data_IF_811347556294
#
_entry.id   IF_811347556294
#
_cell.length_a   1.000
_cell.length_b   1.000
_cell.length_c   1.000
_cell.angle_alpha   90.00
_cell.angle_beta   90.00
_cell.angle_gamma   90.00
#
_symmetry.space_group_name_H-M   'P 1'
#
loop_
_entity.id
_entity.type
_entity.pdbx_description
1 polymer ?
#
# COMPACT_ATOMS: atom_id res chain seq x y z
N UNK A 1 -5.46 7.26 0.27
CA UNK A 1 -5.80 6.01 0.55
C UNK A 1 -7.40 6.11 0.89
N UNK A 2 -8.69 5.11 0.94
CA UNK A 2 -9.55 5.73 1.97
C UNK A 2 -9.44 4.21 2.65
N UNK A 3 -9.96 4.38 3.88
CA UNK A 3 -9.88 3.58 5.07
C UNK A 3 -10.56 4.13 5.98
N UNK A 4 -12.06 4.19 6.13
CA UNK A 4 -13.08 4.93 6.94
C UNK A 4 -13.30 3.43 7.88
N UNK A 5 -12.37 3.37 8.97
CA UNK A 5 -12.68 2.76 10.46
C UNK A 5 -13.36 3.93 11.65
N UNK A 6 -14.38 2.96 12.19
CA UNK A 6 -15.32 3.69 13.47
C UNK A 6 -14.67 2.54 14.85
N UNK A 7 -14.59 3.21 15.77
CA UNK A 7 -14.03 2.22 17.02
C UNK A 7 -14.67 1.61 17.85
N UNK A 8 -14.14 0.59 18.78
CA UNK A 8 -14.15 0.54 19.70
C UNK A 8 -14.41 -1.02 20.23
N UNK A 9 -13.53 -1.51 21.70
CA UNK A 9 -13.35 -2.52 22.66
C UNK A 9 -12.69 -3.44 22.34
N UNK A 10 -12.36 -3.93 23.70
CA UNK A 10 -10.97 -5.10 23.60
C UNK A 10 -12.28 -6.31 24.10
N UNK A 11 -11.51 -7.76 24.00
CA UNK A 11 -11.61 -8.56 25.22
C UNK A 11 -11.65 -10.09 24.82
N UNK A 12 -10.75 -10.21 24.60
CA UNK A 12 -11.05 -12.14 24.82
C UNK A 12 -10.20 -13.07 23.92
N UNK A 13 -9.47 -14.19 24.65
CA UNK A 13 -8.66 -14.95 23.46
C UNK A 13 -9.62 -15.63 21.91
N UNK A 14 -9.12 -16.08 21.36
CA UNK A 14 -9.48 -16.31 20.10
C UNK A 14 -8.73 -17.32 19.36
N UNK A 15 -9.31 -18.81 19.71
CA UNK A 15 -8.41 -19.65 18.31
C UNK A 15 -9.10 -19.41 16.83
N UNK A 16 -7.97 -19.71 16.08
CA UNK A 16 -7.80 -19.07 14.87
C UNK A 16 -7.98 -20.04 13.90
N UNK A 17 -9.27 -20.66 13.15
CA UNK A 17 -9.08 -21.21 11.96
C UNK A 17 -8.30 -20.52 10.62
N UNK A 18 -7.76 -21.51 9.91
CA UNK A 18 -7.00 -21.36 8.86
C UNK A 18 -7.65 -20.40 7.73
N UNK A 19 -8.83 -20.23 7.81
CA UNK A 19 -9.73 -19.11 7.08
C UNK A 19 -9.40 -17.95 8.05
N UNK A 20 -8.73 -17.57 8.86
CA UNK A 20 -8.63 -16.09 9.19
C UNK A 20 -7.26 -15.39 8.88
N UNK A 21 -6.51 -16.27 8.04
CA UNK A 21 -5.09 -15.75 7.59
C UNK A 21 -5.12 -15.41 5.80
N UNK A 22 -6.12 -15.76 5.04
CA UNK A 22 -6.23 -15.81 3.77
C UNK A 22 -6.99 -14.34 2.82
N UNK A 23 -7.62 -13.91 4.12
CA UNK A 23 -8.11 -12.99 3.55
C UNK A 23 -8.19 -11.67 3.01
N UNK A 24 -6.13 -11.70 2.94
CA UNK A 24 -5.70 -10.29 2.30
C UNK A 24 -5.65 -11.16 1.12
N UNK A 25 -5.75 -10.45 -0.57
CA UNK A 25 -5.21 -11.07 -1.39
C UNK A 25 -4.62 -10.08 -1.96
N UNK A 26 -3.54 -10.40 -3.00
CA UNK A 26 -2.75 -9.43 -4.18
C UNK A 26 -2.89 -9.92 -5.51
N UNK A 27 -2.99 -9.08 -6.10
CA UNK A 27 -2.88 -9.08 -7.38
C UNK A 27 -1.59 -9.72 -8.20
N UNK A 28 -1.26 -10.28 -8.95
CA UNK A 28 -0.17 -10.84 -9.71
C UNK A 28 -0.86 -10.77 -11.40
N UNK A 29 -0.32 -10.33 -12.15
CA UNK A 29 -0.53 -10.49 -13.65
C UNK A 29 -0.96 -11.97 -14.42
N UNK A 30 -0.02 -12.83 -13.64
CA UNK A 30 -0.53 -14.12 -14.37
C UNK A 30 -1.31 -15.44 -14.10
N UNK A 31 -1.52 -15.05 -12.53
CA UNK A 31 -1.98 -15.55 -11.71
C UNK A 31 -3.67 -15.15 -11.07
N UNK A 32 -3.45 -13.88 -11.46
CA UNK A 32 -4.70 -12.71 -10.47
C UNK A 32 -5.00 -12.68 -9.24
N UNK A 33 -5.42 -12.67 -8.35
CA UNK A 33 -5.78 -12.83 -6.98
C UNK A 33 -5.40 -13.83 -6.74
N UNK A 34 -4.00 -13.41 -5.77
CA UNK A 34 -3.90 -14.76 -4.84
C UNK A 34 -3.84 -14.83 -3.13
N UNK A 35 -4.09 -15.64 -2.36
CA UNK A 35 -4.14 -15.17 -0.90
C UNK A 35 -3.38 -15.13 -0.43
N UNK A 36 -2.41 -14.35 0.46
CA UNK A 36 -1.34 -14.09 0.97
C UNK A 36 -1.71 -14.86 2.37
N UNK A 37 -0.68 -15.94 2.68
CA UNK A 37 -0.66 -16.76 3.82
C UNK A 37 0.41 -16.03 5.18
N UNK A 38 0.12 -15.62 6.02
CA UNK A 38 1.03 -14.76 6.82
C UNK A 38 0.70 -15.94 8.16
N UNK A 39 1.95 -16.11 8.52
CA UNK A 39 2.19 -17.47 9.99
C UNK A 39 1.70 -16.28 10.84
N UNK A 40 2.36 -16.49 12.35
CA UNK A 40 1.76 -16.15 13.39
C UNK A 40 3.51 -15.70 13.52
N UNK A 41 3.17 -13.93 14.14
CA UNK A 41 4.36 -13.21 14.53
C UNK A 41 4.99 -12.57 13.70
N UNK A 42 4.44 -12.51 12.54
CA UNK A 42 5.02 -11.82 11.30
C UNK A 42 4.20 -10.76 10.71
N UNK A 43 4.79 -9.72 10.39
CA UNK A 43 4.40 -8.44 10.07
C UNK A 43 4.67 -8.45 8.31
N UNK A 44 3.64 -7.96 7.07
CA UNK A 44 3.80 -7.72 5.99
C UNK A 44 3.77 -6.27 5.74
N UNK A 45 4.72 -6.24 5.24
CA UNK A 45 5.06 -4.17 4.78
C UNK A 45 4.74 -4.73 3.34
N UNK A 46 3.84 -3.37 3.40
CA UNK A 46 3.54 -3.13 2.00
C UNK A 46 4.45 -1.82 1.16
N UNK A 47 4.36 -2.07 -0.05
CA UNK A 47 5.30 -0.80 -0.70
C UNK A 47 4.32 0.09 -1.14
N UNK A 48 4.74 1.56 -1.04
CA UNK A 48 3.72 2.29 -1.57
C UNK A 48 4.39 3.43 -2.70
N UNK A 49 3.38 4.47 -3.37
CA UNK A 49 4.04 5.14 -4.56
C UNK A 49 4.80 5.87 -4.10
N UNK A 50 4.77 6.52 -3.10
CA UNK A 50 6.18 7.44 -2.42
C UNK A 50 7.61 6.49 -2.25
N UNK A 51 7.46 5.02 -1.94
CA UNK A 51 8.94 4.44 -1.86
C UNK A 51 9.32 3.84 -3.47
N UNK A 52 8.03 3.47 -4.39
CA UNK A 52 8.22 3.86 -5.95
C UNK A 52 9.18 5.08 -6.41
N UNK A 53 8.50 6.09 -6.42
CA UNK A 53 9.24 7.33 -6.45
C UNK A 53 10.60 7.23 -5.96
N UNK A 54 10.73 7.17 -4.76
CA UNK A 54 12.18 7.67 -4.29
C UNK A 54 12.93 6.41 -4.57
N UNK A 55 12.89 5.44 -4.43
CA UNK A 55 13.58 3.96 -5.09
C UNK A 55 13.54 4.08 -6.66
N UNK A 56 13.36 4.99 -7.53
CA UNK A 56 13.06 5.31 -9.37
C UNK A 56 12.56 4.15 -9.94
N UNK A 57 11.48 3.64 -9.18
CA UNK A 57 10.99 2.89 -9.79
C UNK A 57 10.85 1.20 -9.52
N UNK A 58 12.25 1.07 -8.70
CA UNK A 58 13.25 -0.11 -8.42
C UNK A 58 11.69 -1.21 -7.53
N UNK A 59 11.20 0.05 -6.95
CA UNK A 59 9.87 -0.96 -5.72
C UNK A 59 9.02 -0.53 -6.36
N UNK A 60 8.18 -1.67 -7.23
CA UNK A 60 6.32 -1.64 -7.14
C UNK A 60 5.50 -1.49 -6.21
N UNK A 61 4.45 -0.80 -6.02
CA UNK A 61 3.08 -1.50 -5.36
C UNK A 61 2.27 -2.52 -6.07
N UNK A 62 2.05 -3.19 -5.37
CA UNK A 62 0.81 -4.43 -5.73
C UNK A 62 -0.61 -3.95 -5.02
N UNK A 63 -1.16 -4.28 -6.27
CA UNK A 63 -2.74 -4.15 -5.73
C UNK A 63 -2.85 -5.00 -4.62
N UNK A 64 -3.74 -4.78 -3.54
CA UNK A 64 -3.56 -5.64 -2.70
C UNK A 64 -5.66 -5.33 -2.36
N UNK A 65 -6.70 -6.38 -1.71
CA UNK A 65 -7.44 -6.28 -1.19
C UNK A 65 -7.54 -7.54 -0.08
N UNK A 66 -8.83 -6.98 0.61
CA UNK A 66 -9.32 -7.87 2.06
C UNK A 66 -10.23 -8.17 1.68
N UNK A 67 -10.45 -9.62 1.77
CA UNK A 67 -12.35 -10.43 1.59
C UNK A 67 -13.07 -9.73 2.84
N UNK A 68 -14.45 -10.20 3.00
CA UNK A 68 -14.44 -10.29 3.81
C UNK A 68 -14.82 -11.56 4.80
N UNK A 69 -15.17 -11.47 5.96
CA UNK A 69 -14.81 -13.05 6.31
C UNK A 69 -16.56 -13.75 6.30
N UNK A 70 -16.55 -14.77 6.22
CA UNK A 70 -17.90 -15.38 6.12
C UNK A 70 -18.77 -15.27 7.32
N UNK A 71 -19.57 -15.18 7.64
CA UNK A 71 -20.34 -15.18 8.59
C UNK A 71 -20.26 -15.75 10.33
N UNK A 72 -19.30 -16.76 10.04
CA UNK A 72 -18.45 -17.37 11.26
C UNK A 72 -17.97 -16.91 11.82
N UNK A 73 -16.67 -16.07 10.97
CA UNK A 73 -15.53 -15.60 11.58
C UNK A 73 -15.35 -13.99 11.55
N UNK A 74 -14.42 -13.85 12.63
CA UNK A 74 -14.31 -12.11 12.82
C UNK A 74 -12.60 -12.10 12.97
N UNK A 75 -11.75 -11.19 12.00
CA UNK A 75 -10.70 -10.98 11.92
C UNK A 75 -10.90 -9.29 12.58
N UNK A 76 -9.37 -9.22 12.87
CA UNK A 76 -8.62 -8.01 13.31
C UNK A 76 -7.00 -7.61 12.32
N UNK A 77 -7.32 -6.37 12.24
CA UNK A 77 -6.00 -6.26 11.55
C UNK A 77 -5.45 -4.67 12.09
N UNK A 78 -4.43 -4.66 12.59
CA UNK A 78 -3.79 -2.96 12.14
C UNK A 78 -2.95 -3.12 11.05
N UNK A 79 -3.04 -1.44 10.36
CA UNK A 79 -2.62 -1.07 9.58
C UNK A 79 -1.78 0.08 10.07
N UNK A 80 -0.28 0.26 9.82
CA UNK A 80 1.03 1.49 10.36
C UNK A 80 0.87 2.17 8.65
N UNK A 81 0.76 3.02 8.37
CA UNK A 81 1.05 3.73 7.56
C UNK A 81 1.90 4.98 7.90
N UNK A 82 3.23 4.80 7.29
CA UNK A 82 4.40 5.51 7.74
C UNK A 82 4.44 6.62 6.26
N UNK A 83 4.64 7.86 6.83
CA UNK A 83 4.09 8.58 5.40
C UNK A 83 5.73 10.17 5.95
N UNK A 84 5.89 10.61 5.05
CA UNK A 84 6.87 11.65 4.98
C UNK A 84 6.32 13.00 5.68
N UNK A 85 6.85 14.37 5.94
CA UNK A 85 6.05 14.93 6.51
C UNK A 85 5.43 15.65 5.20
N UNK A 86 4.28 16.70 5.31
CA UNK A 86 3.87 17.41 3.90
C UNK A 86 4.85 18.39 3.38
N UNK A 87 5.34 18.59 3.96
CA UNK A 87 6.60 19.74 3.88
C UNK A 87 8.06 19.03 2.95
N UNK A 88 8.31 17.51 3.42
CA UNK A 88 9.72 16.57 2.87
C UNK A 88 9.57 16.88 1.20
N UNK A 89 11.05 16.80 1.12
CA UNK A 89 10.99 17.11 -0.61
C UNK A 89 10.90 15.71 -1.00
N UNK A 90 10.40 15.18 -1.67
CA UNK A 90 10.75 13.75 -2.27
C UNK A 90 11.62 13.74 -4.01
N UNK A 91 12.36 13.11 -3.47
CA UNK A 91 13.22 12.85 -5.28
C UNK A 91 13.79 11.49 -5.04
N UNK A 92 14.08 11.27 -6.05
CA UNK A 92 14.80 9.77 -6.59
C UNK A 92 16.00 9.89 -5.58
N UNK A 93 16.63 8.55 -5.87
CA UNK A 93 18.04 8.62 -5.57
C UNK A 93 18.96 8.20 -6.40
N UNK A 94 18.64 8.43 -7.44
CA UNK A 94 19.20 7.85 -9.44
C UNK A 94 20.07 9.21 -9.48
N UNK A 95 20.65 9.05 -10.57
CA UNK A 95 21.13 10.63 -11.41
C UNK A 95 20.37 10.70 -12.85
N UNK A 96 19.57 9.30 -13.17
CA UNK A 96 18.44 9.13 -14.29
C UNK A 96 17.31 9.31 -13.56
N UNK A 97 16.61 9.94 -13.36
CA UNK A 97 15.19 10.32 -12.87
C UNK A 97 14.15 9.86 -13.73
N UNK A 98 13.51 8.89 -13.29
CA UNK A 98 11.64 8.72 -14.14
C UNK A 98 11.04 9.30 -13.90
N UNK A 99 11.41 10.11 -12.13
CA UNK A 99 10.00 10.78 -11.55
C UNK A 99 11.04 12.14 -11.06
N UNK A 100 10.21 13.07 -11.21
CA UNK A 100 10.39 14.76 -11.24
C UNK A 100 10.63 14.74 -9.37
N UNK A 101 11.45 15.77 -8.76
CA UNK A 101 11.39 15.86 -7.22
C UNK A 101 10.05 16.82 -7.22
N UNK A 102 9.28 16.39 -5.92
CA UNK A 102 8.30 17.30 -5.44
C UNK A 102 8.12 17.34 -4.20
N UNK A 103 7.32 18.29 -3.30
CA UNK A 103 6.75 18.25 -1.94
C UNK A 103 6.03 17.05 -1.59
N UNK A 104 6.10 16.15 -0.44
CA UNK A 104 4.65 15.61 -0.28
C UNK A 104 3.35 16.33 -0.69
N UNK A 105 2.72 17.50 -0.18
CA UNK A 105 1.87 17.84 0.02
C UNK A 105 1.47 17.88 -1.61
N UNK A 106 2.29 17.75 -2.34
CA UNK A 106 1.74 18.50 -4.28
C UNK A 106 1.77 17.02 -4.66
N UNK A 107 2.68 16.27 -3.90
CA UNK A 107 1.97 14.55 -4.63
C UNK A 107 0.52 14.23 -3.77
N UNK A 108 0.53 14.35 -2.88
CA UNK A 108 -0.83 14.16 -1.87
C UNK A 108 -2.33 14.82 -3.47
N UNK A 109 -2.16 15.71 -3.94
CA UNK A 109 -2.89 17.03 -4.22
C UNK A 109 -2.78 16.01 -5.83
N UNK A 110 -1.58 15.43 -6.32
CA UNK A 110 -1.82 14.79 -7.48
C UNK A 110 -2.75 13.50 -7.43
N UNK A 111 -2.50 12.69 -6.23
CA UNK A 111 -3.01 11.77 -5.85
C UNK A 111 -4.55 11.72 -5.54
N UNK A 112 -5.09 12.75 -4.77
CA UNK A 112 -6.20 13.43 -4.12
C UNK A 112 -7.21 13.44 -5.76
N UNK A 113 -6.60 13.75 -6.50
CA UNK A 113 -7.05 14.34 -8.18
C UNK A 113 -7.41 12.53 -9.29
N UNK A 114 -6.45 12.29 -9.11
CA UNK A 114 -5.98 10.54 -9.70
C UNK A 114 -5.64 9.82 -9.07
N UNK A 115 -6.27 9.32 -7.81
CA UNK A 115 -5.61 8.13 -7.10
C UNK A 115 -4.66 6.90 -7.53
N UNK A 116 -5.34 6.48 -8.98
CA UNK A 116 -4.31 5.30 -9.74
C UNK A 116 -3.51 6.43 -10.24
N UNK A 117 -3.41 7.10 -11.06
CA UNK A 117 -2.44 7.43 -11.70
C UNK A 117 -1.10 8.56 -11.46
N UNK A 118 -1.30 9.19 -9.90
CA UNK A 118 -0.70 9.99 -9.83
C UNK A 118 1.04 9.96 -10.03
N UNK A 119 1.61 9.32 -10.22
CA UNK A 119 2.84 9.12 -10.56
C UNK A 119 3.45 9.10 -11.99
N UNK A 120 2.13 8.97 -12.75
CA UNK A 120 1.81 9.32 -14.03
C UNK A 120 1.96 10.88 -14.62
N UNK A 121 1.52 11.86 -13.54
CA UNK A 121 1.52 13.04 -13.35
C UNK A 121 3.21 13.73 -13.07
N UNK A 122 4.03 13.05 -12.71
CA UNK A 122 5.32 13.39 -12.24
C UNK A 122 6.25 12.62 -13.10
N UNK A 123 5.72 11.84 -13.78
CA UNK A 123 7.00 11.07 -14.79
C UNK A 123 7.91 11.98 -15.63
N UNK A 124 9.14 11.79 -15.22
CA UNK A 124 10.09 12.64 -16.61
C UNK A 124 10.24 11.29 -17.87
N UNK A 125 9.58 12.23 -19.18
CA UNK A 125 10.45 11.69 -20.00
C UNK A 125 11.07 11.45 -20.56
N UNK A 126 11.79 10.09 -20.63
CA UNK A 126 13.20 9.73 -21.21
C UNK A 126 13.11 10.53 -22.28
N UNK A 127 14.28 11.73 -22.76
CA UNK A 127 14.60 12.15 -24.13
C UNK A 127 15.22 10.77 -24.71
N UNK A 128 14.84 10.67 -25.73
CA UNK A 128 15.15 9.30 -26.81
C UNK A 128 15.85 10.32 -27.98
#
# INVERSE_FOLDING_TARGET
>A
MRSKWMPIAKNGSEIRTEDQTRMLQIFKEEIEWVPVHLDLDVFMVNVSDVLELLSNGRFTPVLHYCTTASKKTRRYSYAYFHRPSPEALLSPFNFSPHFRALIMREYDAFKAKDPHNALASISVSSLN
#
